data_IF_667999389526
#
_entry.id   IF_667999389526
#
_cell.length_a   1.000
_cell.length_b   1.000
_cell.length_c   1.000
_cell.angle_alpha   90.00
_cell.angle_beta   90.00
_cell.angle_gamma   90.00
#
_symmetry.space_group_name_H-M   'P 1'
#
loop_
_entity.id
_entity.type
_entity.pdbx_description
1 polymer ?
#
# COMPACT_ATOMS: atom_id res chain seq x y z
N UNK A 1 8.39 -13.81 10.55
CA UNK A 1 7.57 -13.67 9.19
C UNK A 1 8.85 -13.41 8.25
N UNK A 2 8.20 -13.41 6.74
CA UNK A 2 9.48 -13.59 5.78
C UNK A 2 10.36 -12.14 5.78
N UNK A 3 9.63 -11.07 6.36
CA UNK A 3 10.29 -9.78 6.61
C UNK A 3 11.43 -9.93 7.63
N UNK A 4 11.45 -10.42 8.73
CA UNK A 4 12.60 -10.33 9.52
C UNK A 4 13.99 -10.94 8.71
N UNK A 5 13.45 -12.07 7.96
CA UNK A 5 14.84 -13.19 7.53
C UNK A 5 15.08 -12.16 6.49
N UNK A 6 14.55 -11.37 5.55
CA UNK A 6 14.68 -10.40 4.54
C UNK A 6 15.89 -9.06 5.01
N UNK A 7 15.49 -8.89 6.45
CA UNK A 7 15.68 -7.60 7.03
C UNK A 7 17.66 -8.28 7.59
N UNK A 8 17.31 -9.38 7.97
CA UNK A 8 18.84 -10.14 8.18
C UNK A 8 20.05 -10.65 7.46
N UNK A 9 18.70 -10.26 6.24
CA UNK A 9 20.24 -11.06 4.75
C UNK A 9 20.20 -10.01 4.28
N UNK A 10 19.20 -8.78 4.37
CA UNK A 10 19.93 -7.48 3.75
C UNK A 10 21.05 -6.82 4.65
N UNK A 11 21.26 -6.91 5.83
CA UNK A 11 22.45 -6.71 6.88
C UNK A 11 23.53 -7.29 6.33
N UNK A 12 23.36 -9.10 6.00
CA UNK A 12 24.42 -10.01 5.89
C UNK A 12 25.47 -9.56 4.70
N UNK A 13 24.49 -9.35 3.51
CA UNK A 13 24.57 -9.16 2.24
C UNK A 13 25.34 -7.45 2.10
N UNK A 14 25.13 -6.72 2.44
CA UNK A 14 25.89 -5.30 3.08
C UNK A 14 27.15 -5.38 3.18
N UNK A 15 27.28 -6.36 4.74
CA UNK A 15 28.49 -6.66 4.98
C UNK A 15 29.14 -8.04 4.00
N UNK A 16 29.21 -8.72 3.44
CA UNK A 16 29.42 -9.20 2.68
C UNK A 16 29.85 -8.50 1.42
N UNK A 17 29.11 -7.86 0.58
CA UNK A 17 29.16 -6.88 -0.29
C UNK A 17 30.32 -5.83 -0.42
N UNK A 18 30.53 -5.20 0.81
CA UNK A 18 31.34 -3.93 1.02
C UNK A 18 32.61 -4.01 1.94
N UNK A 19 32.64 -5.12 2.53
CA UNK A 19 33.19 -5.24 3.36
C UNK A 19 34.10 -6.90 3.35
N UNK A 20 33.69 -7.82 2.30
CA UNK A 20 33.99 -8.67 2.30
C UNK A 20 33.56 -9.97 3.31
N UNK A 21 33.30 -9.84 4.46
CA UNK A 21 32.87 -10.38 5.66
C UNK A 21 31.72 -11.32 5.67
N UNK A 22 31.67 -12.52 5.60
CA UNK A 22 30.53 -13.22 5.54
C UNK A 22 30.27 -13.54 6.95
N UNK A 23 29.00 -12.63 7.77
CA UNK A 23 28.92 -12.74 9.17
C UNK A 23 28.66 -14.01 9.95
N UNK A 24 29.82 -14.13 10.21
CA UNK A 24 30.20 -15.79 10.73
C UNK A 24 29.55 -16.26 12.59
N UNK A 25 28.94 -16.85 12.80
CA UNK A 25 28.57 -18.11 13.77
C UNK A 25 29.62 -17.22 14.95
N UNK A 26 29.11 -16.06 15.62
CA UNK A 26 30.72 -15.51 16.54
C UNK A 26 30.58 -15.81 17.55
N UNK A 27 32.28 -15.73 17.59
CA UNK A 27 33.02 -16.50 18.99
C UNK A 27 31.80 -15.35 20.70
N UNK A 28 32.49 -16.00 21.39
CA UNK A 28 31.65 -15.65 22.38
C UNK A 28 31.80 -13.86 23.24
N UNK A 29 32.68 -13.35 22.56
CA UNK A 29 33.22 -11.90 22.23
C UNK A 29 32.60 -11.35 21.33
N UNK A 30 31.91 -11.37 20.15
CA UNK A 30 31.78 -10.85 19.28
C UNK A 30 30.82 -9.14 19.30
N UNK A 31 30.69 -8.45 18.59
CA UNK A 31 30.43 -7.12 18.48
C UNK A 31 28.44 -7.48 18.03
N UNK A 32 27.77 -7.69 18.75
CA UNK A 32 26.32 -8.49 18.25
C UNK A 32 25.33 -7.44 17.74
N UNK A 33 24.64 -7.74 16.49
CA UNK A 33 23.24 -6.81 16.40
C UNK A 33 22.10 -8.00 16.18
N UNK A 34 21.74 -7.67 17.31
CA UNK A 34 20.02 -8.15 17.82
C UNK A 34 18.77 -7.31 16.91
N UNK A 35 18.00 -8.68 16.12
CA UNK A 35 17.04 -8.22 15.64
C UNK A 35 15.95 -9.32 15.94
N UNK A 36 14.24 -8.40 16.73
CA UNK A 36 13.39 -8.42 17.02
C UNK A 36 12.44 -8.08 17.52
N UNK A 37 11.10 -8.42 17.89
CA UNK A 37 10.36 -7.84 18.48
C UNK A 37 10.37 -7.74 19.71
N UNK A 38 10.02 -6.05 20.29
CA UNK A 38 9.83 -5.85 21.58
C UNK A 38 8.77 -7.12 22.62
N UNK A 39 9.86 -7.59 23.71
CA UNK A 39 9.24 -8.30 24.80
C UNK A 39 9.61 -9.84 23.84
N UNK A 40 10.24 -9.69 22.40
CA UNK A 40 10.57 -11.36 21.98
C UNK A 40 11.87 -11.87 23.15
N UNK A 41 12.28 -12.93 22.73
CA UNK A 41 13.06 -13.56 23.89
C UNK A 41 14.96 -13.15 23.32
N UNK A 42 14.73 -12.83 21.78
CA UNK A 42 16.06 -12.39 21.54
C UNK A 42 16.22 -10.81 22.21
N UNK A 43 15.53 -10.17 22.57
CA UNK A 43 15.57 -8.95 23.64
C UNK A 43 15.38 -9.41 25.12
N UNK A 44 15.84 -10.45 25.34
CA UNK A 44 15.55 -11.07 26.60
C UNK A 44 16.65 -10.12 27.63
N UNK A 45 17.09 -9.41 28.41
CA UNK A 45 18.42 -8.86 29.10
C UNK A 45 18.72 -7.79 28.54
N UNK A 46 18.17 -7.08 27.02
CA UNK A 46 18.09 -5.79 27.04
C UNK A 46 17.68 -4.52 27.82
N UNK A 47 18.39 -3.55 28.00
CA UNK A 47 17.82 -2.77 28.87
C UNK A 47 17.19 -1.57 27.62
N UNK A 48 16.56 -0.54 28.54
CA UNK A 48 16.28 0.78 27.94
C UNK A 48 15.45 1.10 26.41
N UNK A 49 14.85 -0.26 26.19
CA UNK A 49 13.89 -0.90 25.32
C UNK A 49 12.43 0.02 25.98
N UNK A 50 12.73 1.36 24.85
CA UNK A 50 11.24 2.00 24.87
C UNK A 50 10.05 1.72 24.88
N UNK A 51 8.76 1.45 25.13
CA UNK A 51 7.83 1.36 24.86
C UNK A 51 7.34 2.70 24.21
N UNK A 52 6.71 1.91 22.76
CA UNK A 52 5.90 2.56 21.61
C UNK A 52 4.50 2.71 21.27
N UNK A 53 4.45 1.67 21.85
CA UNK A 53 2.73 1.49 21.70
C UNK A 53 1.85 2.75 21.48
N UNK A 54 2.07 3.87 22.39
CA UNK A 54 1.44 4.93 22.70
C UNK A 54 1.51 5.97 21.27
N UNK A 55 2.43 5.68 20.04
CA UNK A 55 2.39 6.64 19.07
C UNK A 55 1.50 6.01 17.80
N UNK A 56 1.38 7.08 17.07
CA UNK A 56 0.49 6.71 15.63
C UNK A 56 1.24 6.01 14.85
N UNK A 57 0.43 5.54 14.06
CA UNK A 57 1.42 4.03 13.85
C UNK A 57 2.50 3.09 14.47
N UNK A 58 2.01 3.00 15.57
CA UNK A 58 3.06 1.96 16.42
C UNK A 58 3.83 0.50 16.03
N UNK A 59 2.74 -0.16 14.67
CA UNK A 59 3.41 -1.49 14.59
C UNK A 59 4.72 -1.24 13.64
N UNK A 60 4.82 0.60 13.12
CA UNK A 60 5.92 0.56 12.60
C UNK A 60 7.12 1.44 13.23
N UNK A 61 6.62 1.59 14.65
CA UNK A 61 7.74 2.43 14.99
C UNK A 61 8.65 1.32 15.41
N UNK A 62 10.20 1.94 16.04
CA UNK A 62 10.98 0.94 16.42
C UNK A 62 12.18 1.59 17.17
N UNK A 63 12.97 1.09 17.98
CA UNK A 63 13.83 1.52 18.25
C UNK A 63 15.28 0.90 17.96
N UNK A 64 16.56 1.60 18.06
CA UNK A 64 17.84 1.23 17.86
C UNK A 64 18.42 1.63 19.53
N UNK A 65 18.98 0.73 20.67
CA UNK A 65 19.43 0.74 21.47
C UNK A 65 20.65 -0.02 21.56
N UNK A 66 22.20 0.74 21.75
CA UNK A 66 23.24 0.12 22.56
C UNK A 66 23.02 -0.74 23.80
N UNK A 67 23.69 -2.09 23.19
CA UNK A 67 23.76 -3.59 24.07
C UNK A 67 25.32 -2.69 24.89
N UNK A 68 25.09 -3.15 26.27
CA UNK A 68 26.05 -3.16 27.24
C UNK A 68 26.32 -3.94 28.13
N UNK A 69 27.92 -4.19 28.51
CA UNK A 69 28.02 -5.14 29.48
C UNK A 69 28.07 -4.43 30.87
N UNK A 70 28.24 -4.97 32.23
CA UNK A 70 28.83 -4.70 33.37
C UNK A 70 30.09 -3.66 32.92
N UNK A 71 29.48 -2.32 32.87
CA UNK A 71 31.24 -1.37 33.05
C UNK A 71 30.96 -0.29 31.70
N UNK A 72 30.13 -0.50 31.25
CA UNK A 72 29.43 -0.12 30.01
C UNK A 72 29.63 -0.24 28.44
N UNK A 73 30.45 -0.84 28.53
CA UNK A 73 31.29 -1.35 27.71
C UNK A 73 30.26 -1.68 26.31
N UNK A 74 30.48 -1.32 25.15
CA UNK A 74 29.39 -1.71 24.21
C UNK A 74 29.94 -2.65 23.45
N UNK A 75 28.98 -3.75 23.54
CA UNK A 75 29.16 -4.81 22.89
C UNK A 75 27.90 -5.58 21.49
N UNK A 76 27.05 -4.17 21.39
CA UNK A 76 26.76 -4.60 20.51
C UNK A 76 24.88 -3.63 19.96
N UNK A 77 23.81 -3.55 19.01
CA UNK A 77 23.26 -3.19 19.22
C UNK A 77 21.51 -4.14 18.97
N UNK A 78 20.55 -3.42 19.58
CA UNK A 78 19.28 -4.08 19.32
C UNK A 78 18.36 -3.31 18.70
N UNK A 79 17.99 -3.64 17.56
CA UNK A 79 17.34 -3.29 16.80
C UNK A 79 15.75 -3.84 16.96
N UNK A 80 14.72 -2.97 17.74
CA UNK A 80 14.18 -3.62 18.46
C UNK A 80 11.99 -2.73 17.94
N UNK A 81 11.52 -3.40 16.87
CA UNK A 81 10.48 -2.98 16.34
C UNK A 81 9.08 -3.33 17.41
N UNK A 82 8.19 -2.40 17.44
CA UNK A 82 6.83 -2.58 17.79
C UNK A 82 6.17 -3.08 17.45
N UNK A 83 6.11 -3.27 16.13
CA UNK A 83 5.56 -4.93 14.85
C UNK A 83 6.96 -5.01 14.12
N UNK A 84 6.51 -6.01 13.24
CA UNK A 84 6.90 -6.68 11.86
C UNK A 84 7.61 -5.78 11.01
N UNK A 85 6.87 -4.52 10.60
CA UNK A 85 6.96 -3.45 9.90
C UNK A 85 8.12 -2.66 10.67
N UNK A 86 7.65 -2.35 11.88
CA UNK A 86 8.88 -1.57 12.49
C UNK A 86 10.12 -2.54 12.78
N UNK A 87 10.47 -3.26 13.18
CA UNK A 87 11.14 -4.45 13.20
C UNK A 87 12.23 -4.44 11.69
N UNK A 88 12.02 -4.68 10.66
CA UNK A 88 12.35 -4.26 9.34
C UNK A 88 12.56 -2.92 9.00
N UNK A 89 12.12 -1.62 9.81
CA UNK A 89 12.63 -0.49 9.65
C UNK A 89 13.75 -0.26 10.46
N UNK A 90 14.16 -0.58 11.92
CA UNK A 90 15.10 -0.61 12.01
C UNK A 90 16.42 -1.55 11.76
N UNK A 91 16.08 -2.22 10.96
CA UNK A 91 17.29 -3.01 10.34
C UNK A 91 17.82 -2.17 9.30
N UNK A 92 16.84 -1.64 8.30
CA UNK A 92 17.22 -0.59 7.25
C UNK A 92 17.71 0.33 7.85
N UNK A 93 17.43 1.22 8.98
CA UNK A 93 18.30 2.26 9.69
C UNK A 93 19.28 2.00 9.82
N UNK A 94 19.48 0.93 10.30
CA UNK A 94 21.04 0.12 10.75
C UNK A 94 22.02 0.10 9.88
N UNK A 95 21.09 -0.60 9.06
CA UNK A 95 21.74 -0.63 7.07
C UNK A 95 22.48 0.42 6.21
N UNK A 96 21.73 1.57 6.58
CA UNK A 96 21.92 3.15 6.16
C UNK A 96 23.10 3.60 7.19
N UNK A 97 23.08 3.59 8.83
CA UNK A 97 24.13 4.06 9.52
C UNK A 97 25.24 3.40 8.82
N UNK A 98 25.61 1.54 8.61
CA UNK A 98 26.76 1.20 8.42
C UNK A 98 26.75 1.21 7.14
N UNK A 99 26.19 1.78 6.09
CA UNK A 99 26.79 2.21 4.58
C UNK A 99 27.04 3.41 4.91
N UNK A 100 26.36 4.64 5.35
CA UNK A 100 27.47 5.58 5.65
C UNK A 100 29.03 5.83 5.87
N UNK A 101 29.23 4.40 7.49
CA UNK A 101 30.20 4.71 7.48
C UNK A 101 31.19 3.75 6.72
N UNK A 102 31.21 2.99 6.01
CA UNK A 102 31.84 2.54 5.04
C UNK A 102 32.20 3.39 3.90
N UNK A 103 31.27 4.14 3.50
CA UNK A 103 31.75 5.00 2.70
C UNK A 103 32.83 5.78 3.18
N UNK A 104 32.82 6.69 4.67
CA UNK A 104 33.64 7.07 5.14
C UNK A 104 34.74 6.26 5.61
N UNK A 105 35.15 4.83 5.48
CA UNK A 105 35.93 3.78 6.01
C UNK A 105 36.88 4.82 5.31
N UNK A 106 38.49 4.95 6.33
CA UNK A 106 39.64 5.47 6.18
C UNK A 106 40.55 4.30 5.75
N UNK A 107 40.46 2.84 6.18
CA UNK A 107 40.83 1.33 6.20
C UNK A 107 40.12 0.40 5.63
N UNK A 108 40.37 -0.64 5.17
CA UNK A 108 39.84 -1.13 4.26
C UNK A 108 38.60 -2.72 5.45
N UNK A 109 39.39 -2.57 6.60
CA UNK A 109 38.83 -3.58 7.14
C UNK A 109 38.02 -2.66 8.60
N UNK A 110 38.09 -1.81 8.44
CA UNK A 110 37.56 -1.13 9.89
C UNK A 110 36.62 0.01 9.49
N UNK A 111 35.49 0.43 10.81
CA UNK A 111 34.28 1.40 9.87
C UNK A 111 34.00 1.63 11.87
N UNK A 112 34.00 3.03 11.53
CA UNK A 112 33.60 3.98 13.31
C UNK A 112 31.96 4.21 12.95
N UNK A 113 31.47 3.82 13.95
CA UNK A 113 29.91 4.10 14.31
C UNK A 113 29.79 4.89 15.26
N UNK A 114 29.16 6.00 14.89
CA UNK A 114 28.92 6.33 16.41
C UNK A 114 27.80 6.02 17.44
N UNK A 115 28.14 5.66 18.75
CA UNK A 115 27.42 5.57 19.35
C UNK A 115 26.17 5.85 19.94
N UNK A 116 24.64 5.42 19.29
CA UNK A 116 23.60 5.92 18.83
C UNK A 116 22.73 5.29 19.83
N UNK A 117 21.47 6.16 20.02
CA UNK A 117 20.19 5.24 19.96
C UNK A 117 19.17 6.26 19.74
N UNK A 118 18.44 5.55 18.77
CA UNK A 118 17.52 5.98 17.72
C UNK A 118 15.77 5.32 18.39
N UNK A 119 15.29 6.31 18.52
CA UNK A 119 13.82 5.91 18.28
C UNK A 119 12.98 6.67 17.24
N UNK A 120 11.99 5.78 16.55
CA UNK A 120 11.70 6.25 14.89
C UNK A 120 10.24 5.76 14.53
N UNK A 121 9.13 6.76 14.29
CA UNK A 121 7.97 5.87 13.84
C UNK A 121 7.21 7.35 12.68
N UNK A 122 6.47 6.75 11.97
CA UNK A 122 6.28 7.29 10.92
C UNK A 122 4.94 8.04 10.79
N UNK A 123 5.00 9.63 10.48
CA UNK A 123 3.51 10.33 10.56
C UNK A 123 2.55 9.87 9.97
N UNK A 124 2.91 9.35 9.02
CA UNK A 124 1.98 8.94 7.72
C UNK A 124 1.77 7.30 7.86
N UNK A 125 0.62 6.83 8.02
CA UNK A 125 0.59 5.08 8.31
C UNK A 125 0.67 4.57 6.82
N UNK A 126 0.44 4.65 5.74
CA UNK A 126 0.44 4.44 4.27
C UNK A 126 1.13 5.92 3.71
N UNK A 127 2.40 4.89 2.87
CA UNK A 127 3.58 5.60 2.02
C UNK A 127 4.07 5.22 1.21
N UNK A 128 3.64 5.59 0.12
CA UNK A 128 4.46 4.93 -1.69
C UNK A 128 4.36 5.27 -2.69
N UNK A 129 3.49 4.52 -3.62
CA UNK A 129 3.30 4.67 -5.34
C UNK A 129 1.87 4.20 -5.20
N UNK A 130 1.46 4.98 -6.15
CA UNK A 130 0.09 4.81 -6.75
C UNK A 130 0.47 4.94 -8.37
N UNK A 131 -0.62 3.76 -9.00
CA UNK A 131 -1.04 3.82 -10.34
C UNK A 131 -0.16 2.65 -11.48
N UNK A 132 -0.49 3.09 -12.38
CA UNK A 132 0.08 2.53 -13.84
C UNK A 132 1.59 2.30 -14.04
N UNK A 133 2.68 3.50 -13.15
CA UNK A 133 3.66 3.22 -13.36
C UNK A 133 4.63 3.14 -11.74
N UNK A 134 3.85 1.97 -10.97
CA UNK A 134 4.00 1.53 -9.84
C UNK A 134 5.37 0.36 -10.07
N UNK A 135 5.83 0.02 -8.76
CA UNK A 135 7.09 -0.88 -8.77
C UNK A 135 7.21 -2.01 -9.40
N UNK A 136 7.61 -2.37 -11.07
CA UNK A 136 7.10 -3.28 -11.74
C UNK A 136 7.71 -4.65 -11.56
N UNK A 137 8.65 -4.67 -10.54
CA UNK A 137 9.33 -5.86 -9.81
C UNK A 137 9.78 -5.92 -8.57
N UNK A 138 10.14 -6.68 -8.11
CA UNK A 138 10.89 -7.42 -6.71
C UNK A 138 11.37 -5.99 -6.32
N UNK A 139 12.54 -5.67 -7.85
CA UNK A 139 13.90 -4.91 -6.62
C UNK A 139 13.31 -3.27 -7.01
N UNK A 140 12.34 -3.11 -7.32
CA UNK A 140 11.95 -1.90 -7.04
C UNK A 140 10.87 -1.77 -5.81
N UNK A 141 10.47 -2.97 -5.51
CA UNK A 141 9.88 -2.86 -4.46
C UNK A 141 11.00 -2.69 -2.88
N UNK A 142 11.99 -4.16 -3.09
CA UNK A 142 13.12 -3.10 -2.25
C UNK A 142 13.81 -2.28 -2.04
N UNK A 143 13.84 -1.66 -3.29
CA UNK A 143 14.37 -0.11 -3.30
C UNK A 143 13.38 1.33 -2.69
N UNK A 144 12.21 0.85 -2.65
CA UNK A 144 11.05 0.90 -2.15
C UNK A 144 10.98 1.13 -0.77
N UNK A 145 11.29 0.02 0.18
CA UNK A 145 10.95 -0.72 1.26
C UNK A 145 12.30 0.37 2.30
N UNK A 146 13.31 0.07 1.14
CA UNK A 146 14.77 0.47 2.47
C UNK A 146 14.44 2.07 2.78
N UNK A 147 13.36 2.50 1.34
CA UNK A 147 13.27 3.90 2.53
C UNK A 147 11.73 4.66 3.20
N UNK A 148 11.53 2.99 3.47
CA UNK A 148 10.25 2.98 4.63
C UNK A 148 9.17 3.50 3.82
N UNK A 149 8.96 3.46 2.28
CA UNK A 149 7.85 3.29 1.57
C UNK A 149 7.18 2.01 1.97
N UNK A 150 5.99 1.54 2.30
CA UNK A 150 5.14 0.83 2.62
C UNK A 150 3.93 0.57 1.81
N UNK A 151 3.34 1.09 1.02
CA UNK A 151 2.65 1.27 0.21
C UNK A 151 2.48 1.21 -1.50
N UNK A 152 1.67 0.09 -2.38
CA UNK A 152 1.91 -0.17 -3.74
C UNK A 152 0.33 0.02 -3.96
N UNK A 153 0.01 0.74 -4.85
CA UNK A 153 -1.19 0.66 -5.02
C UNK A 153 -1.01 0.37 -7.02
N UNK A 154 -1.82 -0.78 -7.81
CA UNK A 154 -1.33 -1.05 -8.64
C UNK A 154 -2.46 -1.96 -9.76
N UNK A 155 -2.69 -0.84 -10.69
CA UNK A 155 -3.32 -1.85 -12.30
C UNK A 155 -3.21 -3.22 -12.09
N UNK A 156 -4.47 -3.97 -11.41
CA UNK A 156 -4.08 -5.32 -12.01
C UNK A 156 -4.88 -5.63 -13.32
N UNK A 157 -3.80 -6.48 -14.10
CA UNK A 157 -4.45 -7.25 -15.52
C UNK A 157 -5.69 -8.04 -15.12
N UNK A 158 -6.99 -7.88 -16.31
CA UNK A 158 -8.28 -8.07 -16.08
C UNK A 158 -8.55 -8.98 -17.18
N UNK A 159 -9.41 -10.27 -17.26
CA UNK A 159 -9.24 -11.15 -18.33
C UNK A 159 -10.72 -11.31 -17.70
N UNK A 160 -11.51 -12.32 -19.13
CA UNK A 160 -12.45 -13.12 -18.59
C UNK A 160 -11.90 -14.74 -18.14
N UNK A 161 -12.44 -15.65 -17.49
CA UNK A 161 -12.06 -16.80 -16.76
C UNK A 161 -12.92 -17.72 -17.95
N UNK A 162 -12.68 -19.23 -18.18
CA UNK A 162 -13.05 -20.43 -18.60
C UNK A 162 -14.65 -20.48 -18.46
N UNK A 163 -15.17 -20.09 -17.22
CA UNK A 163 -16.24 -20.14 -16.86
C UNK A 163 -17.42 -18.86 -16.85
N UNK A 164 -16.56 -17.78 -17.77
CA UNK A 164 -17.53 -16.53 -17.92
C UNK A 164 -17.49 -15.44 -16.98
N UNK A 165 -16.38 -15.70 -15.88
CA UNK A 165 -16.05 -14.53 -14.45
C UNK A 165 -15.69 -13.62 -15.09
N UNK A 166 -15.25 -12.28 -14.89
CA UNK A 166 -14.42 -11.21 -15.13
C UNK A 166 -13.54 -11.28 -13.95
N UNK A 167 -12.30 -11.64 -13.78
CA UNK A 167 -11.41 -12.04 -13.28
C UNK A 167 -9.96 -10.86 -13.28
N UNK A 168 -9.13 -10.83 -12.33
CA UNK A 168 -7.84 -9.87 -11.86
C UNK A 168 -7.16 -10.87 -11.42
N UNK A 169 -5.52 -10.50 -12.25
CA UNK A 169 -4.78 -11.05 -11.80
C UNK A 169 -3.34 -10.71 -11.68
N UNK A 170 -2.75 -11.22 -10.05
CA UNK A 170 -1.78 -10.39 -9.72
C UNK A 170 -0.50 -11.41 -9.89
N UNK A 171 0.47 -10.77 -10.17
CA UNK A 171 1.79 -10.84 -10.14
C UNK A 171 2.52 -11.95 -8.93
N UNK A 172 2.69 -13.10 -8.68
CA UNK A 172 3.15 -13.68 -7.62
C UNK A 172 4.79 -13.43 -7.17
N UNK A 173 5.09 -13.36 -7.95
CA UNK A 173 6.66 -12.59 -7.84
C UNK A 173 6.22 -11.49 -6.74
N UNK A 174 5.73 -10.66 -7.29
CA UNK A 174 5.71 -9.01 -6.86
C UNK A 174 4.83 -8.90 -5.26
N UNK A 175 4.05 -10.17 -5.17
CA UNK A 175 3.01 -10.64 -4.29
C UNK A 175 4.03 -11.32 -3.31
N UNK A 176 4.89 -12.21 -3.69
CA UNK A 176 5.98 -12.67 -2.33
C UNK A 176 7.36 -11.06 -2.31
N UNK A 177 7.43 -10.73 -3.08
CA UNK A 177 8.07 -9.00 -2.81
C UNK A 177 8.01 -8.92 -1.91
N UNK A 178 6.32 -7.85 -1.80
CA UNK A 178 5.69 -6.99 -1.43
C UNK A 178 5.74 -7.96 0.48
N UNK A 179 5.53 -8.69 0.89
CA UNK A 179 5.33 -9.89 2.36
C UNK A 179 6.81 -9.73 2.31
N UNK A 180 7.91 -9.93 1.81
CA UNK A 180 9.55 -9.65 2.03
C UNK A 180 9.96 -8.31 2.69
N UNK A 181 9.33 -7.38 2.06
CA UNK A 181 9.49 -6.02 2.41
C UNK A 181 8.97 -5.33 3.44
N UNK A 182 7.71 -5.98 4.07
CA UNK A 182 6.91 -5.24 4.66
C UNK A 182 5.99 -3.88 3.83
N UNK A 183 6.18 -4.34 2.74
CA UNK A 183 5.32 -3.04 2.14
C UNK A 183 4.18 -4.11 1.71
N UNK A 184 2.74 -3.26 1.59
CA UNK A 184 1.26 -3.35 1.42
C UNK A 184 1.07 -3.14 -0.39
N UNK A 185 0.63 -4.36 -0.52
CA UNK A 185 -0.19 -4.39 -2.04
C UNK A 185 -1.53 -3.82 -2.12
N UNK A 186 -2.03 -3.14 -2.89
CA UNK A 186 -3.80 -2.76 -3.06
C UNK A 186 -3.44 -2.93 -4.32
N UNK A 187 -4.68 -3.47 -5.34
CA UNK A 187 -4.95 -3.75 -6.48
C UNK A 187 -6.12 -2.33 -6.76
N UNK A 188 -6.06 -2.03 -7.38
CA UNK A 188 -6.72 -1.32 -8.38
C UNK A 188 -8.08 -1.45 -8.83
N UNK A 189 -9.25 -1.36 -8.76
CA UNK A 189 -10.10 -1.53 -9.79
C UNK A 189 -10.15 0.06 -10.41
N UNK A 190 -9.94 -0.21 -11.85
CA UNK A 190 -9.60 1.06 -12.32
C UNK A 190 -10.98 2.31 -12.88
N UNK A 191 -10.81 2.99 -13.31
CA UNK A 191 -12.00 4.14 -13.78
C UNK A 191 -13.11 3.30 -14.29
N UNK A 192 -14.35 3.57 -14.24
CA UNK A 192 -15.34 2.37 -14.71
C UNK A 192 -15.60 2.79 -15.75
N UNK A 193 -15.30 4.02 -16.48
CA UNK A 193 -15.54 4.80 -17.69
C UNK A 193 -14.47 4.38 -18.60
N UNK A 194 -13.26 3.55 -18.32
CA UNK A 194 -12.32 3.08 -19.14
C UNK A 194 -11.94 1.56 -19.28
N UNK A 195 -13.22 1.17 -19.18
CA UNK A 195 -13.63 -0.44 -19.42
C UNK A 195 -13.06 -0.48 -21.09
N UNK A 196 -12.29 -1.85 -21.28
CA UNK A 196 -11.90 -2.07 -22.70
C UNK A 196 -13.25 -2.46 -23.57
N UNK A 197 -12.85 -2.01 -24.80
CA UNK A 197 -13.53 -2.35 -26.21
C UNK A 197 -14.08 -3.83 -25.90
N UNK A 198 -13.51 -4.77 -25.84
CA UNK A 198 -13.46 -6.03 -25.68
C UNK A 198 -14.76 -6.64 -24.84
N UNK A 199 -14.84 -6.01 -23.55
CA UNK A 199 -15.77 -6.04 -22.82
C UNK A 199 -17.41 -6.08 -23.26
N UNK A 200 -17.48 -4.86 -24.07
CA UNK A 200 -18.66 -4.56 -24.94
C UNK A 200 -19.08 -5.41 -25.74
N UNK A 201 -17.78 -5.96 -26.63
CA UNK A 201 -17.94 -6.70 -27.68
C UNK A 201 -18.53 -8.40 -27.30
N UNK A 202 -17.91 -9.27 -25.88
CA UNK A 202 -18.32 -10.29 -25.25
C UNK A 202 -19.94 -9.50 -24.25
N UNK A 203 -20.47 -8.56 -23.89
CA UNK A 203 -21.11 -8.42 -23.28
C UNK A 203 -22.27 -7.22 -23.57
N UNK A 204 -22.92 -7.10 -25.02
CA UNK A 204 -22.91 -6.56 -25.90
C UNK A 204 -24.27 -5.61 -25.19
N UNK A 205 -25.17 -6.29 -24.62
CA UNK A 205 -26.32 -5.93 -23.57
C UNK A 205 -25.57 -5.13 -21.85
N UNK A 206 -24.19 -5.10 -21.68
CA UNK A 206 -23.64 -3.76 -20.65
C UNK A 206 -23.62 -2.28 -21.44
N UNK A 207 -24.17 -2.21 -22.64
CA UNK A 207 -23.74 -0.61 -23.30
C UNK A 207 -24.50 0.43 -22.71
N UNK A 208 -24.17 1.69 -22.50
CA UNK A 208 -25.08 2.55 -22.34
C UNK A 208 -25.42 3.12 -22.88
N UNK A 209 -27.15 3.52 -22.48
CA UNK A 209 -27.64 4.45 -23.45
C UNK A 209 -28.23 5.41 -23.69
N UNK A 210 -28.26 6.56 -24.43
CA UNK A 210 -28.36 7.63 -25.36
C UNK A 210 -26.77 8.33 -25.57
N UNK A 211 -27.31 9.49 -25.73
CA UNK A 211 -26.23 10.33 -26.44
C UNK A 211 -25.21 10.71 -25.75
N UNK A 212 -25.22 10.27 -24.57
CA UNK A 212 -23.39 10.53 -23.70
C UNK A 212 -22.77 8.71 -23.22
N UNK A 213 -23.63 8.34 -24.37
CA UNK A 213 -23.54 6.92 -24.22
C UNK A 213 -21.63 6.52 -24.36
N UNK A 214 -21.09 7.15 -25.57
CA UNK A 214 -19.47 7.02 -25.43
C UNK A 214 -19.24 8.59 -25.85
N UNK A 215 -17.85 8.72 -25.78
CA UNK A 215 -16.35 10.18 -25.73
C UNK A 215 -15.69 9.56 -26.50
N UNK A 216 -15.57 9.60 -27.58
CA UNK A 216 -14.44 9.80 -28.47
C UNK A 216 -14.63 8.12 -28.58
N UNK A 217 -13.02 7.62 -27.81
CA UNK A 217 -12.85 5.91 -27.74
C UNK A 217 -13.70 5.18 -26.58
N UNK A 218 -13.97 6.23 -25.70
CA UNK A 218 -14.73 5.70 -24.15
C UNK A 218 -16.39 5.42 -24.67
N UNK A 219 -16.28 4.30 -23.77
CA UNK A 219 -17.46 3.51 -23.62
C UNK A 219 -17.94 3.50 -22.42
N UNK A 220 -19.09 3.70 -22.43
CA UNK A 220 -19.93 3.69 -21.23
C UNK A 220 -20.42 2.33 -20.49
N UNK A 221 -20.60 1.57 -19.22
CA UNK A 221 -21.37 0.51 -18.85
C UNK A 221 -23.19 1.25 -18.52
N UNK A 222 -23.77 0.69 -18.99
CA UNK A 222 -25.31 0.79 -17.99
C UNK A 222 -25.55 0.19 -16.70
N UNK A 223 -25.18 0.67 -15.59
CA UNK A 223 -25.47 0.61 -13.96
C UNK A 223 -27.02 0.38 -14.01
N UNK A 224 -27.88 0.22 -14.54
CA UNK A 224 -28.80 -0.19 -14.64
C UNK A 224 -29.22 -1.85 -15.06
N UNK A 225 -28.27 -2.03 -15.83
CA UNK A 225 -28.22 -3.33 -16.34
C UNK A 225 -27.87 -4.96 -15.22
N UNK A 226 -28.19 -5.85 -14.48
CA UNK A 226 -27.84 -6.44 -13.80
C UNK A 226 -26.50 -7.26 -14.31
N UNK A 227 -26.25 -7.49 -15.35
CA UNK A 227 -24.83 -7.75 -15.70
C UNK A 227 -23.60 -7.21 -14.92
N UNK A 228 -23.59 -6.34 -15.09
CA UNK A 228 -23.11 -4.74 -14.09
C UNK A 228 -22.32 -4.96 -13.47
N UNK A 229 -23.43 -5.06 -12.55
CA UNK A 229 -23.09 -5.88 -10.69
C UNK A 229 -22.77 -6.76 -10.91
N UNK A 230 -23.04 -7.77 -11.41
CA UNK A 230 -22.26 -8.98 -11.57
C UNK A 230 -20.83 -8.88 -12.22
N UNK A 231 -20.52 -8.24 -13.17
CA UNK A 231 -19.10 -7.87 -13.54
C UNK A 231 -18.03 -7.54 -12.28
N UNK A 232 -18.96 -6.32 -11.91
CA UNK A 232 -17.95 -5.77 -10.46
C UNK A 232 -17.88 -6.92 -9.51
N UNK A 233 -18.68 -7.57 -9.03
CA UNK A 233 -18.65 -8.72 -7.96
C UNK A 233 -17.96 -10.00 -8.50
N UNK A 234 -18.18 -10.23 -9.68
CA UNK A 234 -16.73 -11.15 -10.12
C UNK A 234 -14.97 -10.47 -9.85
N UNK A 235 -14.94 -9.15 -10.31
CA UNK A 235 -13.56 -8.49 -10.38
C UNK A 235 -12.98 -8.70 -8.74
N UNK A 236 -14.34 -7.83 -7.91
CA UNK A 236 -13.60 -7.57 -6.23
C UNK A 236 -13.75 -9.49 -5.75
N UNK A 237 -14.42 -10.15 -5.96
CA UNK A 237 -14.02 -11.45 -5.20
C UNK A 237 -13.24 -12.28 -5.96
N UNK A 238 -12.38 -11.75 -6.96
CA UNK A 238 -11.32 -12.50 -7.75
C UNK A 238 -10.55 -11.34 -7.02
N UNK A 239 -10.69 -10.71 -7.11
CA UNK A 239 -9.07 -10.18 -5.99
C UNK A 239 -8.77 -10.11 -4.39
N UNK A 240 -10.56 -10.62 -3.43
CA UNK A 240 -10.23 -10.89 -2.66
C UNK A 240 -9.71 -12.47 -2.11
N UNK A 241 -9.75 -13.15 -3.39
CA UNK A 241 -8.79 -14.47 -3.11
C UNK A 241 -7.41 -14.07 -3.42
N UNK A 242 -6.91 -13.54 -3.75
CA UNK A 242 -5.48 -13.31 -3.66
C UNK A 242 -5.07 -13.20 -1.99
N UNK A 243 -3.97 -14.20 -1.41
CA UNK A 243 -3.38 -14.14 -0.06
C UNK A 243 -2.71 -12.97 -0.06
N UNK A 244 -2.87 -11.78 0.88
CA UNK A 244 -1.86 -10.71 1.05
C UNK A 244 -2.46 -9.47 0.68
N UNK A 245 -3.62 -9.78 -0.26
CA UNK A 245 -4.56 -8.77 -0.44
C UNK A 245 -5.81 -8.43 0.55
N UNK A 246 -5.59 -7.19 1.52
CA UNK A 246 -6.05 -6.74 2.33
C UNK A 246 -7.32 -5.16 2.19
N UNK A 247 -6.71 -4.81 1.38
CA UNK A 247 -7.60 -3.66 0.69
C UNK A 247 -7.60 -3.52 -0.89
N UNK A 248 -8.92 -3.09 -1.62
CA UNK A 248 -8.72 -2.86 -2.97
C UNK A 248 -9.28 -1.47 -2.94
N UNK A 249 -8.91 -0.75 -4.07
CA UNK A 249 -9.04 0.64 -3.91
C UNK A 249 -9.91 0.99 -5.71
N UNK A 250 -10.87 1.08 -5.16
CA UNK A 250 -11.81 1.22 -6.70
C UNK A 250 -11.91 2.88 -7.04
N UNK A 251 -11.89 3.27 -8.39
CA UNK A 251 -11.22 4.53 -9.07
C UNK A 251 -12.79 4.75 -9.34
N UNK A 252 -13.55 5.70 -8.87
CA UNK A 252 -15.02 6.16 -9.79
C UNK A 252 -14.36 6.55 -10.91
N UNK A 253 -15.09 6.98 -12.10
CA UNK A 253 -15.18 7.55 -13.37
C UNK A 253 -14.33 8.98 -13.54
N UNK A 254 -13.35 8.81 -14.50
CA UNK A 254 -12.17 10.08 -14.37
C UNK A 254 -12.42 11.62 -14.36
N UNK A 255 -13.51 11.87 -15.00
CA UNK A 255 -14.31 12.74 -15.93
C UNK A 255 -15.44 13.10 -15.66
N UNK A 256 -15.82 14.65 -15.69
CA UNK A 256 -17.51 14.75 -15.33
C UNK A 256 -18.03 14.68 -16.84
N UNK A 257 -17.31 14.87 -17.77
CA UNK A 257 -17.89 14.62 -19.21
C UNK A 257 -17.43 13.05 -19.77
N UNK A 258 -17.46 12.44 -18.87
CA UNK A 258 -17.16 11.32 -19.40
C UNK A 258 -18.07 10.53 -19.87
N UNK A 259 -18.52 9.24 -21.02
CA UNK A 259 -19.63 8.68 -21.33
C UNK A 259 -20.25 8.41 -20.31
N UNK A 260 -21.67 8.16 -20.00
CA UNK A 260 -22.57 7.86 -18.76
C UNK A 260 -23.92 7.43 -19.82
N UNK A 261 -24.35 6.52 -19.27
CA UNK A 261 -25.99 6.12 -19.67
C UNK A 261 -26.86 6.45 -19.26
N UNK A 262 -27.81 7.44 -19.97
CA UNK A 262 -29.11 8.08 -19.94
C UNK A 262 -30.33 7.54 -20.17
N UNK A 263 -30.57 6.11 -19.83
CA UNK A 263 -31.88 5.43 -20.01
C UNK A 263 -32.48 5.75 -18.43
N UNK A 264 -33.68 5.42 -18.44
CA UNK A 264 -34.79 5.93 -17.34
C UNK A 264 -34.12 5.99 -15.69
N UNK A 265 -33.93 4.34 -15.79
CA UNK A 265 -33.32 3.98 -14.06
C UNK A 265 -31.66 4.26 -13.95
N UNK A 266 -31.08 4.79 -15.13
CA UNK A 266 -29.48 5.51 -15.02
C UNK A 266 -29.82 7.35 -14.44
N UNK A 267 -30.82 7.63 -15.10
CA UNK A 267 -31.18 8.70 -14.67
C UNK A 267 -31.64 9.69 -13.38
N UNK A 268 -31.99 8.48 -12.57
CA UNK A 268 -32.82 8.94 -11.30
C UNK A 268 -31.95 8.98 -10.34
N UNK A 269 -30.41 8.54 -10.34
CA UNK A 269 -29.32 9.48 -9.48
C UNK A 269 -28.29 9.52 -10.19
N UNK A 270 -27.21 10.64 -9.27
CA UNK A 270 -25.84 11.01 -9.35
C UNK A 270 -24.88 9.98 -9.86
N UNK A 271 -24.27 9.96 -11.00
CA UNK A 271 -23.95 9.31 -11.42
C UNK A 271 -22.48 8.15 -10.32
N UNK A 272 -21.78 9.21 -10.05
CA UNK A 272 -20.96 8.89 -9.19
C UNK A 272 -21.79 8.50 -7.55
N UNK A 273 -22.41 8.71 -7.63
CA UNK A 273 -23.25 7.63 -6.11
C UNK A 273 -23.73 6.74 -6.69
N UNK A 274 -24.35 6.64 -7.55
CA UNK A 274 -24.84 4.96 -8.08
C UNK A 274 -23.44 4.31 -8.50
N UNK A 275 -22.02 5.10 -8.48
CA UNK A 275 -21.09 3.85 -8.91
C UNK A 275 -20.13 3.40 -7.53
N UNK A 276 -20.19 4.12 -6.70
CA UNK A 276 -19.61 4.46 -5.40
C UNK A 276 -21.03 3.41 -4.72
N UNK A 277 -22.06 3.25 -4.76
CA UNK A 277 -23.20 2.43 -3.94
C UNK A 277 -23.04 0.67 -4.79
N UNK A 278 -22.03 0.43 -6.24
CA UNK A 278 -21.87 -0.47 -6.69
C UNK A 278 -21.05 -0.97 -6.77
N UNK A 279 -19.54 -0.29 -6.11
CA UNK A 279 -18.62 -0.43 -5.39
C UNK A 279 -18.58 -0.78 -3.90
N UNK A 280 -19.64 -0.29 -3.35
CA UNK A 280 -19.65 -0.84 -2.21
C UNK A 280 -20.54 -2.50 -1.81
N UNK A 281 -21.45 -3.32 -2.93
CA UNK A 281 -22.28 -3.99 -2.94
C UNK A 281 -21.39 -4.83 -3.57
N UNK A 282 -20.00 -4.78 -4.29
CA UNK A 282 -19.21 -5.28 -4.71
C UNK A 282 -18.32 -6.23 -3.70
N UNK A 283 -18.08 -5.02 -2.98
CA UNK A 283 -17.07 -5.13 -1.91
C UNK A 283 -17.53 -6.17 -0.63
N UNK A 284 -19.13 -5.61 -0.72
CA UNK A 284 -20.17 -6.62 0.58
C UNK A 284 -19.78 -8.10 -0.01
N UNK A 285 -19.60 -8.09 -0.48
CA UNK A 285 -19.83 -9.19 -2.14
C UNK A 285 -18.67 -10.12 -1.86
N UNK A 286 -17.30 -9.53 -2.15
CA UNK A 286 -16.04 -9.44 -2.06
C UNK A 286 -15.57 -10.10 0.06
N UNK A 287 -16.68 -9.70 0.67
CA UNK A 287 -16.03 -9.52 2.14
C UNK A 287 -16.79 -10.93 2.61
N UNK A 288 -17.41 -11.74 1.69
CA UNK A 288 -17.99 -13.38 1.29
C UNK A 288 -17.15 -14.40 1.18
N UNK A 289 -15.86 -14.05 0.73
CA UNK A 289 -15.13 -14.47 0.34
C UNK A 289 -13.78 -14.07 1.23
N UNK A 290 -13.53 -12.97 1.56
CA UNK A 290 -12.40 -12.50 2.26
C UNK A 290 -13.43 -11.57 3.81
N UNK A 291 -13.49 -12.03 4.46
CA UNK A 291 -14.35 -10.97 6.04
C UNK A 291 -13.55 -9.85 6.30
N UNK A 292 -12.63 -9.62 6.24
CA UNK A 292 -11.75 -8.53 6.70
C UNK A 292 -11.00 -7.57 5.49
N UNK A 293 -11.35 -7.81 4.33
CA UNK A 293 -10.97 -7.05 3.08
C UNK A 293 -12.04 -5.73 2.97
N UNK A 294 -10.68 -4.99 3.39
CA UNK A 294 -11.49 -3.43 3.02
C UNK A 294 -11.99 -2.80 1.46
N UNK A 295 -12.31 -1.51 1.15
CA UNK A 295 -12.42 -1.03 0.17
C UNK A 295 -12.11 0.22 0.52
N UNK A 296 -11.29 1.35 -0.56
CA UNK A 296 -10.97 2.39 -0.61
C UNK A 296 -11.40 2.77 -2.09
N UNK A 297 -12.58 3.70 -1.80
CA UNK A 297 -13.05 4.39 -3.46
C UNK A 297 -12.26 5.93 -3.50
N UNK A 298 -11.36 5.64 -4.74
CA UNK A 298 -10.63 7.20 -4.86
C UNK A 298 -11.91 7.90 -6.09
N UNK A 299 -12.03 9.28 -5.22
CA UNK A 299 -12.73 10.16 -5.61
C UNK A 299 -11.51 10.86 -6.70
N UNK A 300 -12.76 11.26 -7.79
CA UNK A 300 -11.61 11.48 -8.72
C UNK A 300 -12.27 13.28 -9.80
N UNK A 301 -11.25 13.73 -10.70
CA UNK A 301 -11.97 14.81 -11.36
C UNK A 301 -13.24 15.22 -11.48
N UNK A 302 -13.60 14.08 -11.77
CA UNK A 302 -15.22 14.09 -12.73
C UNK A 302 -16.00 14.14 -11.21
N UNK A 303 -16.01 13.43 -10.23
CA UNK A 303 -16.45 13.44 -8.96
C UNK A 303 -16.58 14.52 -8.15
N UNK A 304 -15.56 15.39 -8.28
CA UNK A 304 -15.08 16.81 -7.29
C UNK A 304 -16.85 17.44 -7.01
N UNK A 305 -17.73 18.33 -7.70
CA UNK A 305 -18.60 18.81 -7.83
C UNK A 305 -19.40 18.00 -6.59
N UNK A 306 -19.49 16.21 -7.45
CA UNK A 306 -20.33 15.38 -6.19
C UNK A 306 -19.99 14.56 -4.89
N UNK A 307 -18.73 15.29 -4.35
CA UNK A 307 -17.96 14.36 -3.82
C UNK A 307 -18.76 14.49 -2.07
N UNK A 308 -19.62 15.94 -2.23
CA UNK A 308 -20.27 15.62 -0.23
C UNK A 308 -21.42 14.27 -0.47
N UNK A 309 -22.04 13.94 -2.13
CA UNK A 309 -23.13 13.37 -2.00
C UNK A 309 -22.31 12.04 -2.12
N UNK A 310 -21.23 11.59 -2.82
CA UNK A 310 -20.82 10.41 -2.74
C UNK A 310 -20.04 9.88 -1.15
N UNK A 311 -19.48 10.79 -0.35
CA UNK A 311 -19.36 10.61 0.59
C UNK A 311 -20.32 10.53 2.05
N UNK A 312 -21.57 11.35 1.65
CA UNK A 312 -22.60 10.57 1.92
C UNK A 312 -23.76 9.24 1.58
N UNK A 313 -23.04 8.66 0.66
CA UNK A 313 -23.70 7.27 0.26
C UNK A 313 -22.96 5.95 0.11
N UNK A 314 -21.53 6.77 1.05
CA UNK A 314 -21.29 5.41 1.23
C UNK A 314 -20.57 5.01 2.68
N UNK A 315 -20.52 3.90 3.03
CA UNK A 315 -20.69 3.16 4.32
C UNK A 315 -19.28 4.20 5.54
N UNK A 316 -19.44 4.63 6.72
CA UNK A 316 -17.92 4.75 7.40
C UNK A 316 -16.85 3.50 6.99
N UNK A 317 -17.14 2.67 7.31
CA UNK A 317 -16.23 1.37 6.94
C UNK A 317 -15.61 1.90 5.78
N UNK A 318 -15.90 2.09 5.09
CA UNK A 318 -15.41 2.43 2.90
C UNK A 318 -14.31 3.11 3.21
N UNK A 319 -13.25 3.30 3.73
CA UNK A 319 -11.82 4.42 3.12
C UNK A 319 -11.86 4.92 2.21
N UNK A 320 -11.46 6.33 1.75
CA UNK A 320 -11.73 7.46 0.42
C UNK A 320 -10.56 7.87 0.33
N UNK A 321 -9.39 7.65 -0.78
CA UNK A 321 -8.59 7.97 -1.43
C UNK A 321 -9.24 9.44 -2.19
N UNK A 322 -8.58 10.62 -2.20
CA UNK A 322 -8.47 11.65 -2.43
C UNK A 322 -7.00 12.03 -3.82
N UNK A 323 -7.39 12.71 -5.08
CA UNK A 323 -5.90 12.72 -5.90
C UNK A 323 -6.85 13.89 -6.10
N UNK A 324 -5.55 14.89 -6.67
CA UNK A 324 -6.21 16.39 -7.27
C UNK A 324 -4.77 16.22 -8.59
N UNK A 325 -5.37 15.86 -9.82
CA UNK A 325 -5.11 16.22 -11.17
C UNK A 325 -4.29 17.98 -10.65
N UNK A 326 -5.56 18.69 -10.62
CA UNK A 326 -5.16 20.12 -10.94
C UNK A 326 -4.29 20.80 -10.21
N UNK A 327 -4.33 19.96 -9.00
CA UNK A 327 -3.07 20.47 -7.46
C UNK A 327 -1.83 19.92 -7.61
N UNK A 328 -1.66 18.58 -7.92
CA UNK A 328 -1.04 17.81 -7.90
C UNK A 328 0.52 18.03 -8.76
N UNK A 329 0.01 18.59 -9.80
CA UNK A 329 1.15 18.90 -10.61
C UNK A 329 1.34 20.58 -11.14
N UNK A 330 1.30 21.10 -9.77
CA UNK A 330 1.12 22.70 -9.21
C UNK A 330 1.81 23.45 -8.76
N UNK A 331 2.55 24.18 -9.00
CA UNK A 331 3.34 25.22 -7.83
C UNK A 331 2.39 26.21 -6.92
N UNK A 332 1.28 26.08 -7.12
CA UNK A 332 0.29 27.08 -6.30
C UNK A 332 0.47 26.34 -4.75
N UNK A 333 0.39 27.77 -4.07
CA UNK A 333 -0.07 27.77 -2.49
C UNK A 333 -1.28 27.37 -2.19
N UNK A 334 -2.30 27.04 -3.17
CA UNK A 334 -3.76 26.84 -2.77
C UNK A 334 -3.68 25.20 -1.69
N UNK A 335 -4.49 25.03 -0.79
CA UNK A 335 -4.03 23.86 -0.67
C UNK A 335 -5.17 22.72 -1.34
N UNK A 336 -3.89 21.80 -1.61
CA UNK A 336 -4.83 20.68 -2.28
C UNK A 336 -6.27 20.05 -1.84
N UNK A 337 -5.81 19.83 -0.26
CA UNK A 337 -7.05 18.97 0.48
C UNK A 337 -8.12 20.05 0.86
N UNK A 338 -9.17 20.60 0.44
CA UNK A 338 -10.22 21.27 0.34
C UNK A 338 -11.40 21.03 1.76
N UNK A 339 -11.74 21.91 2.10
CA UNK A 339 -12.78 21.88 3.59
C UNK A 339 -13.27 20.59 3.64
N UNK A 340 -14.38 20.00 2.89
CA UNK A 340 -15.25 19.11 2.60
C UNK A 340 -13.99 17.82 3.16
N UNK A 341 -13.16 17.51 2.38
CA UNK A 341 -12.19 16.43 2.44
C UNK A 341 -11.65 16.30 3.62
N UNK A 342 -10.86 17.89 4.38
CA UNK A 342 -10.40 17.89 5.80
C UNK A 342 -11.12 17.46 7.03
N UNK A 343 -12.60 18.07 6.77
CA UNK A 343 -13.56 17.69 7.39
C UNK A 343 -13.93 16.26 7.90
N UNK A 344 -13.98 16.10 6.62
CA UNK A 344 -14.59 14.29 6.52
C UNK A 344 -13.24 13.91 7.11
N UNK A 345 -11.85 13.76 6.83
CA UNK A 345 -10.77 12.92 7.23
C UNK A 345 -10.51 13.06 8.72
N UNK A 346 -10.86 14.07 9.59
CA UNK A 346 -10.89 14.84 11.01
C UNK A 346 -12.21 14.06 11.61
N UNK A 347 -13.20 13.62 11.18
CA UNK A 347 -14.55 13.17 11.49
C UNK A 347 -14.50 11.57 11.86
N UNK A 348 -13.38 10.97 11.60
CA UNK A 348 -13.02 9.47 11.18
C UNK A 348 -13.88 8.57 10.23
#
# INVERSE_FOLDING_TARGET
SDSFVTAADDLRALLKEKAGVDAPAAPEKAFTIRLGLRGSKVMEGVRDILDLSGLPHAEQAYAIVPIRETGERLTGYALVGQGEPGAYYAAQTFRQLIEGALHKAKAADEIELPVVAIRDWPDLGERGFWGSYGPGNAQDIAFMASRRFNLVEIHTPRRFAEGGAYTAAIDPGLMAATRKHAVKLVPIITHLDHLPKSLFEKLPELRAQGDKAKVGELQAACHAHPAYQKLLNDWMRSLAEHEGVEDVCAWLSELENCPKCSCDECSKENWFVSEARMLVRAWQDGRKVKPSLRLRILLTQGSYPHNALVLHAVPPEVGISYYSGVHTYSVSREPMVYPLLREFAQGG
#
